data_IF_114390685601
#
_entry.id   IF_114390685601
#
_cell.length_a   1.000
_cell.length_b   1.000
_cell.length_c   1.000
_cell.angle_alpha   90.00
_cell.angle_beta   90.00
_cell.angle_gamma   90.00
#
_symmetry.space_group_name_H-M   'P 1'
#
loop_
_entity.id
_entity.type
_entity.pdbx_description
1 polymer ?
#
# COMPACT_ATOMS: atom_id res chain seq x y z
N UNK A 1 -2.72 -15.26 -15.66
CA UNK A 1 -3.84 -14.62 -15.45
C UNK A 1 -5.20 -14.68 -15.72
N UNK A 2 -5.75 -14.42 -14.62
CA UNK A 2 -7.51 -14.32 -15.18
C UNK A 2 -8.06 -13.30 -13.94
N UNK A 3 -8.06 -11.93 -15.23
CA UNK A 3 -9.15 -11.10 -14.41
C UNK A 3 -10.16 -11.00 -13.66
N UNK A 4 -11.20 -12.20 -14.08
CA UNK A 4 -12.08 -12.63 -13.24
C UNK A 4 -12.07 -13.58 -11.84
N UNK A 5 -10.52 -14.09 -11.75
CA UNK A 5 -10.47 -14.70 -10.43
C UNK A 5 -9.71 -13.83 -9.03
N UNK A 6 -10.56 -13.72 -8.09
CA UNK A 6 -10.15 -12.61 -7.48
C UNK A 6 -8.78 -13.38 -6.19
N UNK A 7 -7.97 -12.27 -6.43
CA UNK A 7 -6.49 -13.29 -5.51
C UNK A 7 -6.06 -12.14 -4.30
N UNK A 8 -7.05 -11.43 -4.23
CA UNK A 8 -7.35 -10.76 -2.85
C UNK A 8 -7.20 -11.73 -1.59
N UNK A 9 -6.58 -11.67 -0.49
CA UNK A 9 -7.17 -11.99 0.52
C UNK A 9 -6.75 -11.74 1.90
N UNK A 10 -8.04 -11.31 2.72
CA UNK A 10 -7.98 -10.02 4.04
C UNK A 10 -8.17 -10.81 5.20
N UNK A 11 -7.58 -10.15 5.69
CA UNK A 11 -7.71 -10.57 7.53
C UNK A 11 -7.40 -9.07 8.54
N UNK A 12 -8.04 -9.24 9.54
CA UNK A 12 -8.05 -8.29 10.41
C UNK A 12 -7.92 -8.92 11.80
N UNK A 13 -6.48 -8.94 12.40
CA UNK A 13 -6.17 -9.58 13.52
C UNK A 13 -5.85 -10.65 13.60
N UNK A 14 -5.67 -11.50 12.34
CA UNK A 14 -5.49 -13.12 11.88
C UNK A 14 -7.16 -13.60 11.61
N UNK A 15 -7.98 -12.21 11.92
CA UNK A 15 -9.56 -13.20 11.47
C UNK A 15 -9.82 -12.49 10.08
N UNK A 16 -10.11 -13.72 9.22
CA UNK A 16 -10.49 -13.59 7.71
C UNK A 16 -11.70 -12.50 7.36
N UNK A 17 -11.90 -11.90 7.02
CA UNK A 17 -12.32 -11.09 6.17
C UNK A 17 -13.30 -11.36 5.13
N UNK A 18 -14.78 -11.77 5.41
CA UNK A 18 -15.32 -12.69 4.50
C UNK A 18 -16.16 -10.97 3.81
N UNK A 19 -15.61 -11.13 2.58
CA UNK A 19 -16.17 -9.78 1.38
C UNK A 19 -16.18 -10.34 -0.15
N UNK A 20 -17.40 -10.66 -0.69
CA UNK A 20 -17.45 -11.21 -1.50
C UNK A 20 -17.29 -10.49 -2.77
N UNK A 21 -16.99 -10.77 -3.82
CA UNK A 21 -16.92 -9.93 -5.34
C UNK A 21 -17.79 -9.10 -5.78
N UNK A 22 -17.61 -8.07 -6.52
CA UNK A 22 -18.93 -7.32 -6.77
C UNK A 22 -18.18 -6.08 -6.72
N UNK A 23 -18.47 -4.87 -7.25
CA UNK A 23 -18.36 -3.34 -7.38
C UNK A 23 -19.69 -2.95 -5.95
N UNK A 24 -18.57 -2.36 -4.89
CA UNK A 24 -19.52 -1.68 -3.66
C UNK A 24 -19.53 -2.44 -3.09
N UNK A 25 -19.77 -3.75 -2.88
CA UNK A 25 -19.47 -4.92 -1.76
C UNK A 25 -18.41 -4.26 -0.72
N UNK A 26 -18.85 -4.23 0.90
CA UNK A 26 -18.80 -3.46 1.54
C UNK A 26 -18.63 -4.20 3.11
N UNK A 27 -17.66 -4.20 3.64
CA UNK A 27 -17.33 -4.42 5.13
C UNK A 27 -17.28 -3.72 5.98
N UNK A 28 -17.26 -3.86 7.14
CA UNK A 28 -17.51 -3.12 8.77
C UNK A 28 -17.25 -3.43 9.50
N UNK A 29 -16.27 -2.49 10.67
CA UNK A 29 -16.48 -2.70 11.84
C UNK A 29 -16.94 -1.59 12.74
N UNK A 30 -17.74 -1.74 14.02
CA UNK A 30 -17.96 -1.23 15.02
C UNK A 30 -17.24 0.09 15.23
N UNK A 31 -16.09 -0.36 15.03
CA UNK A 31 -15.09 0.95 15.45
C UNK A 31 -14.99 2.31 13.86
N UNK A 32 -15.40 1.95 13.10
CA UNK A 32 -15.55 2.16 11.65
C UNK A 32 -15.22 1.96 10.56
N UNK A 33 -13.76 1.09 10.73
CA UNK A 33 -12.76 0.60 9.72
C UNK A 33 -14.07 0.17 8.79
N UNK A 34 -13.78 0.27 7.18
CA UNK A 34 -14.71 0.12 6.16
C UNK A 34 -13.57 -0.85 5.26
N UNK A 35 -13.65 -1.39 4.39
CA UNK A 35 -13.58 -2.23 3.44
C UNK A 35 -14.50 -2.43 2.43
N UNK A 36 -14.30 -1.76 1.39
CA UNK A 36 -15.25 -1.53 0.04
C UNK A 36 -14.37 -2.58 -1.20
N UNK A 37 -15.04 -3.12 -1.82
CA UNK A 37 -14.41 -3.46 -3.25
C UNK A 37 -14.51 -2.36 -4.13
N UNK A 38 -13.95 -1.74 -5.03
CA UNK A 38 -13.44 -0.67 -5.97
C UNK A 38 -13.56 -1.37 -7.25
N UNK A 39 -13.60 -2.74 -7.53
CA UNK A 39 -13.41 -2.87 -8.70
C UNK A 39 -14.47 -4.74 -8.42
N UNK A 40 -14.77 -5.33 -9.85
CA UNK A 40 -15.59 -6.27 -9.75
C UNK A 40 -14.27 -7.71 -9.07
N UNK A 41 -13.53 -7.58 -9.06
CA UNK A 41 -12.05 -8.51 -8.26
C UNK A 41 -10.96 -7.70 -8.37
N UNK A 42 -10.29 -8.62 -7.35
CA UNK A 42 -8.51 -7.70 -6.89
C UNK A 42 -8.33 -6.08 -6.89
N UNK A 43 -9.46 -5.51 -6.67
CA UNK A 43 -9.45 -3.83 -6.17
C UNK A 43 -10.69 -3.57 -4.85
N UNK A 44 -9.88 -3.16 -3.73
CA UNK A 44 -10.12 -2.73 -2.52
C UNK A 44 -9.60 -1.73 -2.35
N UNK A 45 -10.63 -0.67 -0.93
CA UNK A 45 -10.35 0.18 -0.53
C UNK A 45 -10.83 0.37 0.91
N UNK A 46 -9.66 0.59 1.83
CA UNK A 46 -10.07 0.32 3.40
C UNK A 46 -10.03 1.76 3.80
N UNK A 47 -10.51 2.02 4.72
CA UNK A 47 -11.03 3.20 4.87
C UNK A 47 -11.56 3.68 6.78
N UNK A 48 -10.70 4.34 7.11
CA UNK A 48 -11.42 4.94 8.66
C UNK A 48 -11.75 6.60 8.55
N UNK A 49 -13.29 6.81 8.43
CA UNK A 49 -13.46 7.95 8.52
C UNK A 49 -12.43 8.93 8.88
N UNK A 50 -12.35 9.93 8.33
CA UNK A 50 -11.58 11.06 9.09
C UNK A 50 -9.89 10.83 9.72
N UNK A 51 -9.23 9.25 9.70
CA UNK A 51 -8.14 9.26 9.29
C UNK A 51 -7.25 8.47 8.65
N UNK A 52 -7.53 7.38 8.00
CA UNK A 52 -7.00 7.16 6.14
C UNK A 52 -7.67 6.85 5.40
N UNK A 53 -7.49 6.29 4.13
CA UNK A 53 -7.80 5.67 2.67
C UNK A 53 -6.95 5.08 2.05
N UNK A 54 -6.92 3.78 2.11
CA UNK A 54 -6.30 3.16 1.31
C UNK A 54 -6.61 2.48 0.37
N UNK A 55 -5.75 2.38 -0.89
CA UNK A 55 -6.70 1.70 -2.33
C UNK A 55 -5.56 0.33 -2.62
N UNK A 56 -5.72 -0.23 -2.86
CA UNK A 56 -5.05 -1.72 -3.01
C UNK A 56 -5.74 -2.01 -4.16
N UNK A 57 -5.26 -2.54 -5.27
CA UNK A 57 -4.85 -3.25 -6.77
C UNK A 57 -4.15 -4.02 -7.58
N UNK A 58 -4.54 -5.54 -7.06
CA UNK A 58 -3.68 -6.41 -7.83
C UNK A 58 -3.90 -6.37 -9.66
N UNK A 59 -2.36 -6.04 -10.42
CA UNK A 59 -2.65 -5.88 -11.67
C UNK A 59 -1.54 -7.33 -12.02
N UNK A 60 -1.67 -7.50 -13.14
CA UNK A 60 -0.64 -8.50 -13.94
C UNK A 60 0.20 -7.74 -14.69
N UNK A 61 1.10 -8.24 -14.57
CA UNK A 61 2.67 -7.68 -15.49
C UNK A 61 2.28 -7.98 -16.80
N UNK A 62 2.03 -7.20 -17.47
CA UNK A 62 2.17 -7.26 -19.06
C UNK A 62 3.26 -7.66 -19.48
N UNK A 63 3.21 -8.15 -20.62
CA UNK A 63 4.46 -8.64 -21.66
C UNK A 63 5.14 -7.02 -22.10
N UNK A 64 4.79 -6.15 -22.27
CA UNK A 64 5.42 -4.63 -22.39
C UNK A 64 5.91 -4.56 -21.41
N UNK A 65 5.46 -4.20 -20.14
CA UNK A 65 5.74 -3.85 -18.98
C UNK A 65 6.80 -4.85 -18.59
N UNK A 66 7.10 -6.07 -18.78
CA UNK A 66 7.84 -6.78 -18.58
C UNK A 66 9.41 -6.54 -19.02
N UNK A 67 9.04 -6.00 -20.75
CA UNK A 67 10.09 -5.71 -22.09
C UNK A 67 10.45 -4.12 -21.63
N UNK A 68 9.63 -3.27 -20.65
CA UNK A 68 9.96 -1.75 -20.38
C UNK A 68 10.87 -1.90 -18.96
N UNK A 69 10.42 -2.42 -18.11
CA UNK A 69 11.40 -2.87 -16.96
C UNK A 69 12.56 -4.31 -17.03
N UNK A 70 12.34 -4.79 -18.15
CA UNK A 70 13.52 -5.93 -18.11
C UNK A 70 13.64 -6.69 -17.00
N UNK A 71 12.37 -6.96 -17.07
CA UNK A 71 11.66 -7.88 -15.95
C UNK A 71 12.50 -9.41 -16.04
N UNK A 72 12.21 -9.72 -17.30
CA UNK A 72 12.86 -10.92 -18.03
C UNK A 72 11.77 -12.11 -17.73
N UNK A 73 10.10 -12.01 -17.91
CA UNK A 73 9.08 -13.00 -17.43
C UNK A 73 8.82 -13.41 -18.62
N UNK A 74 8.51 -14.81 -18.84
CA UNK A 74 8.61 -15.39 -19.79
C UNK A 74 6.80 -15.50 -19.90
N UNK A 75 6.11 -15.13 -21.40
CA UNK A 75 5.10 -15.55 -21.58
C UNK A 75 4.69 -16.96 -20.96
N UNK A 76 3.42 -17.17 -20.25
CA UNK A 76 2.99 -18.74 -20.17
C UNK A 76 3.28 -19.42 -18.96
N UNK A 77 4.55 -18.99 -18.82
CA UNK A 77 5.18 -20.21 -17.40
C UNK A 77 5.19 -19.06 -16.13
N UNK A 78 5.10 -17.87 -16.15
CA UNK A 78 5.46 -17.32 -14.68
C UNK A 78 3.71 -16.15 -14.58
N UNK A 79 3.19 -16.17 -13.68
CA UNK A 79 1.84 -15.18 -13.23
C UNK A 79 2.44 -14.10 -12.20
N UNK A 80 3.28 -13.22 -12.51
CA UNK A 80 3.60 -12.09 -12.26
C UNK A 80 2.66 -11.13 -11.85
N UNK A 81 2.13 -9.99 -10.69
CA UNK A 81 1.43 -9.50 -10.40
C UNK A 81 2.07 -8.59 -9.58
N UNK A 82 1.85 -7.03 -10.28
CA UNK A 82 2.27 -5.43 -8.95
C UNK A 82 0.70 -6.01 -8.00
N UNK A 83 1.39 -5.12 -7.13
CA UNK A 83 0.08 -4.63 -6.09
C UNK A 83 0.71 -3.08 -6.12
N UNK A 84 -0.64 -2.40 -6.57
CA UNK A 84 -0.50 -0.83 -6.60
C UNK A 84 -1.39 -0.67 -5.28
N UNK A 85 -0.89 0.13 -4.54
CA UNK A 85 -0.98 0.40 -3.21
C UNK A 85 -0.91 2.48 -3.67
N UNK A 86 -2.24 3.03 -3.19
CA UNK A 86 -2.67 4.25 -2.92
C UNK A 86 -2.88 4.66 -1.69
N UNK A 87 -1.92 5.71 -0.37
CA UNK A 87 -2.76 6.22 0.52
C UNK A 87 -2.90 7.53 0.55
N UNK A 88 -4.14 7.88 1.61
CA UNK A 88 -4.42 9.46 1.51
C UNK A 88 -4.49 8.85 3.34
N UNK A 89 -4.05 9.94 3.84
CA UNK A 89 -4.50 10.22 5.89
C UNK A 89 -5.04 11.94 5.79
N UNK A 90 -5.68 11.43 6.69
CA UNK A 90 -6.49 12.75 6.89
C UNK A 90 -5.45 13.06 8.29
N UNK A 91 -5.92 14.49 8.71
CA UNK A 91 -5.43 15.56 9.68
C UNK A 91 -4.39 14.55 10.53
N UNK A 92 -3.10 14.55 9.90
CA UNK A 92 -2.04 14.50 9.83
C UNK A 92 -1.35 15.39 10.99
N UNK A 93 -0.51 15.67 12.24
CA UNK A 93 -0.23 16.34 12.98
C UNK A 93 1.01 17.26 12.43
N UNK A 94 1.40 18.17 12.21
CA UNK A 94 2.97 18.60 11.63
C UNK A 94 4.13 17.82 12.52
N UNK A 95 4.03 16.91 13.22
CA UNK A 95 4.89 16.06 13.42
C UNK A 95 5.18 14.91 12.70
N UNK A 96 5.03 14.62 12.11
CA UNK A 96 4.66 13.25 11.14
C UNK A 96 5.70 13.58 10.12
N UNK A 97 6.99 12.86 10.19
CA UNK A 97 7.65 12.84 9.00
C UNK A 97 8.24 11.94 7.84
N UNK A 98 6.67 11.37 7.84
CA UNK A 98 6.11 10.54 6.57
C UNK A 98 5.21 8.94 6.72
N UNK A 99 4.91 8.77 6.07
CA UNK A 99 4.18 7.50 5.43
C UNK A 99 4.94 6.59 4.47
N UNK A 100 5.76 7.58 4.25
CA UNK A 100 6.53 6.86 2.71
C UNK A 100 8.08 7.65 2.36
N UNK A 101 8.13 8.16 2.82
CA UNK A 101 9.20 9.63 3.23
C UNK A 101 9.02 10.55 3.83
N UNK A 102 9.45 12.36 3.28
CA UNK A 102 9.38 13.28 3.98
C UNK A 102 7.42 13.53 3.31
N UNK A 103 6.97 13.03 2.54
CA UNK A 103 5.59 13.28 1.85
C UNK A 103 4.69 14.30 2.68
N UNK A 104 4.67 14.19 3.97
CA UNK A 104 3.58 14.87 5.25
C UNK A 104 4.14 15.89 5.78
N UNK A 105 5.18 16.37 5.73
CA UNK A 105 5.98 17.29 6.34
C UNK A 105 5.40 18.70 6.28
N UNK A 106 4.89 19.92 7.00
CA UNK A 106 4.36 20.89 6.47
C UNK A 106 5.10 22.04 5.55
N UNK A 107 6.34 21.66 6.34
CA UNK A 107 7.39 22.38 5.35
C UNK A 107 7.37 21.49 3.84
N UNK A 108 7.35 20.25 3.76
CA UNK A 108 7.62 19.66 2.76
C UNK A 108 7.47 19.89 1.63
N UNK A 109 9.00 20.39 0.84
CA UNK A 109 8.54 20.60 -0.82
C UNK A 109 9.23 19.35 -1.57
N UNK A 110 8.60 18.62 -2.73
CA UNK A 110 9.68 17.06 -3.17
C UNK A 110 10.35 18.00 -3.81
N UNK A 111 11.71 17.50 -4.15
CA UNK A 111 12.74 17.54 -4.40
C UNK A 111 12.65 16.96 -6.05
N UNK A 112 11.54 16.07 -5.94
CA UNK A 112 11.38 15.21 -7.03
C UNK A 112 11.32 16.27 -8.41
N UNK A 113 11.66 15.89 -9.64
CA UNK A 113 11.48 16.08 -11.02
C UNK A 113 10.36 15.61 -11.45
N UNK A 114 9.35 16.44 -11.93
CA UNK A 114 8.21 16.18 -12.64
C UNK A 114 8.53 16.00 -13.66
N UNK A 115 8.00 15.30 -14.64
CA UNK A 115 8.09 14.47 -15.45
C UNK A 115 9.62 13.23 -15.99
N UNK A 116 9.91 12.86 -15.35
CA UNK A 116 10.69 11.91 -15.15
C UNK A 116 9.64 10.55 -15.20
N UNK A 117 10.24 9.11 -15.51
CA UNK A 117 9.52 8.32 -15.73
C UNK A 117 10.23 7.74 -13.68
N UNK A 118 9.47 7.40 -12.74
CA UNK A 118 9.76 6.70 -11.66
C UNK A 118 10.96 7.65 -11.26
N UNK A 119 10.69 8.64 -10.29
CA UNK A 119 11.15 9.72 -9.69
C UNK A 119 12.03 9.20 -8.48
N UNK A 120 13.14 8.89 -7.81
CA UNK A 120 13.16 8.00 -6.82
C UNK A 120 13.35 9.70 -5.66
N UNK A 121 12.74 9.56 -4.83
CA UNK A 121 13.08 10.24 -3.75
C UNK A 121 13.67 9.75 -2.48
N UNK A 122 15.33 10.87 -2.47
CA UNK A 122 16.26 9.76 -1.64
C UNK A 122 15.74 10.13 -0.03
N UNK A 123 17.00 9.78 0.82
CA UNK A 123 16.24 9.86 2.21
C UNK A 123 16.60 8.31 2.90
N UNK A 124 16.77 7.52 1.86
CA UNK A 124 17.03 5.90 2.55
C UNK A 124 17.60 5.90 4.07
N UNK A 125 18.61 6.64 4.33
CA UNK A 125 18.95 6.22 5.84
C UNK A 125 18.10 7.22 6.68
N UNK A 126 17.00 8.00 6.23
CA UNK A 126 15.94 7.94 7.47
C UNK A 126 15.20 7.51 7.75
N UNK A 127 14.88 6.09 6.66
CA UNK A 127 13.81 5.11 6.51
C UNK A 127 13.99 3.93 6.70
N UNK A 128 15.36 3.64 6.31
CA UNK A 128 16.15 2.25 6.67
C UNK A 128 15.58 1.40 8.18
N UNK A 129 14.89 0.62 7.56
CA UNK A 129 14.40 -0.69 8.99
C UNK A 129 14.68 -1.58 8.77
N UNK A 130 15.06 -2.24 10.03
CA UNK A 130 16.05 -3.83 10.14
C UNK A 130 15.05 -5.12 9.43
N UNK A 131 13.64 -4.64 8.87
CA UNK A 131 12.38 -5.75 8.55
C UNK A 131 11.52 -5.01 7.69
N UNK A 132 10.40 -5.42 7.15
CA UNK A 132 9.01 -4.86 6.23
C UNK A 132 8.13 -4.49 7.52
N UNK A 133 8.02 -5.37 8.76
CA UNK A 133 7.04 -4.76 9.49
C UNK A 133 7.84 -3.59 11.07
N UNK A 134 9.08 -3.60 10.89
CA UNK A 134 9.72 -3.05 11.96
C UNK A 134 9.62 -1.72 11.88
N UNK A 135 9.08 -0.84 12.82
CA UNK A 135 8.70 0.32 13.43
C UNK A 135 10.05 0.81 13.91
N UNK A 136 11.48 0.44 13.36
CA UNK A 136 12.64 1.01 13.85
C UNK A 136 13.73 2.14 13.30
N UNK A 137 13.37 2.67 12.37
CA UNK A 137 13.82 3.78 11.59
C UNK A 137 14.34 4.67 12.47
N UNK A 138 15.05 5.47 11.88
CA UNK A 138 15.54 7.19 12.43
C UNK A 138 14.86 7.89 13.13
N UNK A 139 13.74 8.00 11.93
CA UNK A 139 12.76 8.98 12.64
C UNK A 139 11.41 8.25 12.49
N UNK A 140 11.64 7.08 13.09
CA UNK A 140 10.17 6.48 14.02
C UNK A 140 10.01 6.90 15.03
N UNK A 141 8.67 7.50 14.93
CA UNK A 141 7.85 7.60 16.85
C UNK A 141 7.24 7.03 17.70
N UNK A 142 7.58 5.81 17.20
CA UNK A 142 6.81 4.57 18.00
C UNK A 142 7.67 3.53 18.35
N UNK A 143 7.94 3.27 19.32
CA UNK A 143 8.89 2.74 19.37
C UNK A 143 8.34 1.30 19.59
N UNK A 144 8.51 0.24 19.34
CA UNK A 144 8.09 -1.28 19.10
C UNK A 144 7.93 -1.33 20.31
N UNK A 145 6.62 -2.23 20.72
CA UNK A 145 5.95 -2.97 22.03
C UNK A 145 7.45 -3.89 22.49
N UNK A 146 8.06 -3.61 23.78
CA UNK A 146 9.37 -4.24 24.36
C UNK A 146 8.75 -5.92 23.98
N UNK A 147 9.51 -6.44 23.51
CA UNK A 147 8.66 -7.89 23.60
C UNK A 147 9.41 -8.16 25.19
N UNK A 148 8.00 -8.73 24.84
CA UNK A 148 8.12 -9.65 26.47
C UNK A 148 9.19 -10.90 26.77
N UNK A 149 10.24 -10.45 27.75
CA UNK A 149 11.41 -11.45 27.76
C UNK A 149 10.77 -13.17 27.34
#
# INVERSE_FOLDING_TARGET
WDNSVDQVIMSLDAQPITLPPGVGATWATASGLTVTRSDQANAVVVQVEDKFKISARVVPISEEESRVHKYGIIAGEDCFAHLELSFKFYSLSPSVSGVLGQTYGAEYRSPVKMGVAMPVMGGESSYLTSSLFAPDCKVARFASPSASK
#
